data_IF_588428683822
#
_entry.id   IF_588428683822
#
_cell.length_a   1.000
_cell.length_b   1.000
_cell.length_c   1.000
_cell.angle_alpha   90.00
_cell.angle_beta   90.00
_cell.angle_gamma   90.00
#
_symmetry.space_group_name_H-M   'P 1'
#
loop_
_entity.id
_entity.type
_entity.pdbx_description
1 polymer ?
#
# COMPACT_ATOMS: atom_id res chain seq x y z
N UNK A 1 -38.37 -11.24 -17.93
CA UNK A 1 -36.49 -10.89 -18.50
C UNK A 1 -35.90 -11.03 -17.09
N UNK A 2 -35.19 -11.74 -17.24
CA UNK A 2 -34.10 -12.55 -16.08
C UNK A 2 -33.17 -11.50 -15.88
N UNK A 3 -32.65 -11.07 -14.64
CA UNK A 3 -31.79 -10.03 -14.61
C UNK A 3 -30.39 -10.50 -15.15
N UNK A 4 -29.72 -9.91 -16.11
CA UNK A 4 -28.15 -10.06 -16.46
C UNK A 4 -27.52 -9.47 -15.00
N UNK A 5 -26.75 -10.79 -14.77
CA UNK A 5 -25.82 -10.58 -13.32
C UNK A 5 -24.25 -9.62 -13.92
N UNK A 6 -24.66 -8.24 -13.68
CA UNK A 6 -23.42 -7.65 -14.14
C UNK A 6 -22.29 -8.53 -12.88
N UNK A 7 -20.88 -8.86 -13.36
CA UNK A 7 -20.05 -9.54 -12.90
C UNK A 7 -19.11 -8.08 -12.29
N UNK A 8 -19.17 -8.23 -10.64
CA UNK A 8 -18.60 -7.01 -10.05
C UNK A 8 -17.34 -7.04 -10.95
N UNK A 9 -16.07 -6.00 -10.86
CA UNK A 9 -15.28 -5.72 -11.64
C UNK A 9 -13.51 -6.45 -10.79
N UNK A 10 -13.93 -6.98 -9.48
CA UNK A 10 -12.85 -7.68 -9.03
C UNK A 10 -12.81 -9.47 -9.82
N UNK A 11 -13.99 -9.69 -10.19
CA UNK A 11 -13.98 -10.92 -10.84
C UNK A 11 -13.47 -11.20 -11.98
N UNK A 12 -13.38 -10.01 -12.94
CA UNK A 12 -12.99 -9.80 -14.41
C UNK A 12 -11.40 -9.81 -14.23
N UNK A 13 -11.34 -8.90 -13.34
CA UNK A 13 -9.61 -9.08 -12.58
C UNK A 13 -8.59 -10.32 -12.34
N UNK A 14 -9.38 -11.28 -11.84
CA UNK A 14 -9.10 -12.35 -11.08
C UNK A 14 -9.25 -13.25 -12.51
N UNK A 15 -9.98 -13.14 -13.35
CA UNK A 15 -9.84 -14.09 -14.31
C UNK A 15 -8.85 -14.05 -15.50
N UNK A 16 -9.28 -12.68 -15.86
CA UNK A 16 -7.48 -11.84 -16.33
C UNK A 16 -6.59 -12.48 -15.88
N UNK A 17 -5.97 -12.22 -14.65
CA UNK A 17 -4.62 -12.64 -13.99
C UNK A 17 -4.39 -14.26 -14.36
N UNK A 18 -5.92 -15.25 -13.78
CA UNK A 18 -5.31 -16.51 -14.26
C UNK A 18 -5.19 -16.74 -15.58
N UNK A 19 -5.77 -16.12 -16.64
CA UNK A 19 -5.27 -16.91 -18.09
C UNK A 19 -3.84 -15.97 -18.34
N UNK A 20 -3.62 -14.77 -17.69
CA UNK A 20 -2.08 -14.14 -18.08
C UNK A 20 -0.98 -15.08 -16.88
N UNK A 21 -1.51 -15.74 -16.21
CA UNK A 21 -0.55 -16.87 -15.89
C UNK A 21 -0.28 -17.91 -16.53
N UNK A 22 -1.52 -18.30 -16.74
CA UNK A 22 -1.77 -20.08 -17.92
C UNK A 22 -0.29 -19.11 -19.20
N UNK A 23 -0.81 -17.75 -20.00
CA UNK A 23 0.11 -18.04 -21.11
C UNK A 23 1.80 -18.09 -20.81
N UNK A 24 1.75 -17.69 -19.91
CA UNK A 24 3.30 -17.37 -19.44
C UNK A 24 4.25 -18.85 -19.17
N UNK A 25 3.22 -19.73 -18.48
CA UNK A 25 3.65 -20.78 -18.42
C UNK A 25 3.86 -21.71 -19.71
N UNK A 26 2.71 -21.49 -20.80
CA UNK A 26 2.64 -21.94 -22.32
C UNK A 26 4.33 -21.34 -22.90
N UNK A 27 4.15 -19.83 -22.69
CA UNK A 27 5.69 -19.44 -23.35
C UNK A 27 6.57 -19.51 -22.84
N UNK A 28 7.36 -20.14 -21.39
CA UNK A 28 8.33 -20.60 -20.74
C UNK A 28 8.77 -21.84 -21.24
N UNK A 29 7.40 -22.96 -21.18
CA UNK A 29 7.56 -24.50 -21.75
C UNK A 29 8.08 -24.25 -23.32
N UNK A 30 7.50 -23.68 -23.91
CA UNK A 30 7.38 -23.60 -25.58
C UNK A 30 8.96 -22.83 -25.80
N UNK A 31 9.14 -21.79 -24.98
CA UNK A 31 10.84 -21.05 -25.08
C UNK A 31 11.65 -22.35 -24.55
N UNK A 32 11.65 -23.04 -23.64
CA UNK A 32 12.63 -24.06 -23.11
C UNK A 32 12.65 -25.84 -24.02
N UNK A 33 11.67 -25.91 -24.93
CA UNK A 33 11.68 -26.64 -25.96
C UNK A 33 12.61 -25.91 -27.00
N UNK A 34 12.01 -24.90 -27.52
CA UNK A 34 12.93 -24.37 -28.84
C UNK A 34 14.44 -24.32 -28.41
N UNK A 35 14.69 -23.89 -26.95
CA UNK A 35 16.46 -24.30 -26.71
C UNK A 35 16.78 -25.89 -26.85
N UNK A 36 16.31 -26.13 -26.17
CA UNK A 36 16.25 -28.00 -26.54
C UNK A 36 16.42 -28.21 -27.47
N UNK A 37 15.65 -27.97 -28.63
CA UNK A 37 15.31 -28.63 -30.44
C UNK A 37 16.84 -27.65 -31.02
N UNK A 38 16.98 -26.58 -30.40
CA UNK A 38 18.40 -25.67 -31.01
C UNK A 38 19.35 -26.16 -30.35
N UNK A 39 19.74 -27.03 -29.34
CA UNK A 39 20.90 -27.72 -28.83
C UNK A 39 20.86 -29.11 -29.23
N UNK A 40 19.96 -29.72 -29.90
CA UNK A 40 20.39 -31.23 -30.95
C UNK A 40 20.70 -30.84 -31.45
N UNK A 41 20.33 -29.69 -32.49
CA UNK A 41 20.54 -29.12 -34.32
C UNK A 41 22.20 -28.39 -33.86
N UNK A 42 22.83 -28.18 -33.15
CA UNK A 42 23.87 -27.71 -32.86
C UNK A 42 24.96 -28.70 -32.73
N UNK A 43 26.02 -28.54 -33.43
CA UNK A 43 27.68 -29.09 -33.76
C UNK A 43 27.80 -29.47 -31.74
N UNK A 44 28.80 -30.36 -31.21
CA UNK A 44 29.63 -30.05 -30.11
C UNK A 44 30.70 -29.11 -30.02
N UNK A 45 30.22 -28.74 -28.51
CA UNK A 45 31.29 -27.65 -28.22
C UNK A 45 31.07 -26.14 -28.66
N UNK A 46 28.98 -25.83 -28.93
CA UNK A 46 28.58 -24.98 -28.35
C UNK A 46 27.96 -24.89 -27.56
N UNK A 47 27.68 -23.38 -26.56
CA UNK A 47 27.71 -23.00 -25.68
C UNK A 47 26.12 -23.37 -25.95
N UNK A 48 24.84 -23.69 -26.47
CA UNK A 48 23.85 -23.96 -26.78
C UNK A 48 22.62 -23.61 -25.34
N UNK A 49 23.11 -24.62 -24.53
CA UNK A 49 22.24 -24.27 -22.88
C UNK A 49 22.65 -23.16 -22.06
N UNK A 50 23.20 -21.95 -22.42
CA UNK A 50 23.37 -20.79 -22.01
C UNK A 50 21.96 -19.88 -22.15
N UNK A 51 21.24 -20.20 -23.63
CA UNK A 51 20.07 -19.74 -23.08
C UNK A 51 19.17 -19.67 -22.31
N UNK A 52 18.99 -21.39 -21.41
CA UNK A 52 17.61 -21.52 -20.19
C UNK A 52 18.07 -20.57 -19.43
N UNK A 53 19.13 -19.85 -18.92
CA UNK A 53 19.26 -18.71 -18.22
C UNK A 53 17.75 -17.65 -18.50
N UNK A 54 17.61 -17.58 -19.80
CA UNK A 54 16.53 -16.77 -19.88
C UNK A 54 14.98 -17.21 -19.42
N UNK A 55 14.91 -18.71 -19.69
CA UNK A 55 13.55 -19.02 -19.54
C UNK A 55 13.63 -18.83 -17.57
N UNK A 56 14.70 -19.06 -16.62
CA UNK A 56 14.97 -19.27 -15.58
C UNK A 56 14.56 -17.35 -15.41
N UNK A 57 14.77 -16.48 -15.80
CA UNK A 57 14.95 -14.85 -15.85
C UNK A 57 13.44 -15.02 -15.80
N UNK A 58 12.65 -15.49 -16.97
CA UNK A 58 10.90 -15.19 -17.17
C UNK A 58 10.96 -15.89 -16.43
N UNK A 59 10.68 -16.72 -15.47
CA UNK A 59 10.53 -17.17 -14.12
C UNK A 59 9.64 -15.91 -13.40
N UNK A 60 9.85 -14.88 -13.61
CA UNK A 60 10.05 -13.80 -12.71
C UNK A 60 8.63 -13.25 -12.68
N UNK A 61 7.87 -13.80 -14.17
CA UNK A 61 6.69 -13.30 -14.04
C UNK A 61 5.45 -14.18 -12.98
N UNK A 62 6.17 -15.55 -12.99
CA UNK A 62 5.35 -15.87 -12.46
C UNK A 62 5.40 -15.74 -10.93
N UNK A 63 3.92 -16.25 -10.49
CA UNK A 63 4.07 -15.80 -8.83
C UNK A 63 4.80 -17.36 -8.07
N UNK A 64 5.10 -16.98 -6.97
CA UNK A 64 5.91 -18.01 -6.13
C UNK A 64 7.39 -18.42 -6.55
N UNK A 65 8.42 -19.24 -5.93
CA UNK A 65 9.50 -19.75 -5.77
C UNK A 65 9.45 -21.13 -6.73
N UNK A 66 8.16 -21.82 -6.43
CA UNK A 66 8.00 -23.24 -7.08
C UNK A 66 8.42 -23.01 -8.59
N UNK A 67 8.22 -22.01 -9.47
CA UNK A 67 8.32 -22.10 -11.38
C UNK A 67 9.98 -21.87 -11.43
N UNK A 68 10.41 -20.82 -10.49
CA UNK A 68 12.14 -20.91 -10.89
C UNK A 68 12.86 -22.22 -10.08
N UNK A 69 12.43 -23.10 -9.33
CA UNK A 69 12.71 -24.32 -8.76
C UNK A 69 12.75 -25.51 -10.18
N UNK A 70 11.27 -25.41 -10.51
CA UNK A 70 11.12 -26.02 -11.76
C UNK A 70 12.07 -25.98 -12.86
N UNK A 71 11.67 -24.62 -13.21
CA UNK A 71 12.77 -24.58 -14.92
C UNK A 71 14.04 -24.19 -14.34
N UNK A 72 15.07 -24.29 -12.81
CA UNK A 72 16.27 -24.37 -12.81
C UNK A 72 16.50 -26.39 -12.75
N UNK A 73 15.79 -26.98 -12.62
CA UNK A 73 15.40 -28.48 -12.83
C UNK A 73 15.85 -28.96 -14.00
N UNK A 74 14.68 -28.24 -14.86
CA UNK A 74 14.29 -29.19 -16.08
C UNK A 74 15.85 -28.11 -17.08
N UNK A 75 16.12 -27.14 -16.87
CA UNK A 75 17.04 -26.92 -18.01
C UNK A 75 18.23 -27.79 -17.43
N UNK A 76 18.49 -27.45 -15.96
CA UNK A 76 19.94 -28.74 -15.54
C UNK A 76 19.72 -30.12 -16.19
N UNK A 77 18.69 -30.53 -16.23
CA UNK A 77 18.39 -31.78 -16.70
C UNK A 77 18.65 -31.78 -18.17
N UNK A 78 18.28 -30.90 -18.99
CA UNK A 78 18.47 -30.96 -20.34
C UNK A 78 19.45 -30.10 -20.70
N UNK A 79 20.31 -29.58 -20.55
CA UNK A 79 21.51 -29.37 -20.42
C UNK A 79 22.76 -30.62 -20.28
N UNK A 80 22.43 -31.40 -19.29
CA UNK A 80 23.06 -32.92 -18.99
C UNK A 80 22.43 -33.33 -20.49
N UNK A 81 21.32 -33.70 -20.51
CA UNK A 81 20.93 -34.85 -21.57
C UNK A 81 21.57 -34.09 -23.20
N UNK A 82 21.68 -32.76 -23.19
CA UNK A 82 21.82 -32.70 -24.66
C UNK A 82 23.61 -32.92 -24.50
N UNK A 83 24.38 -33.09 -23.74
CA UNK A 83 25.82 -33.89 -24.07
C UNK A 83 25.88 -35.05 -24.41
N UNK A 84 24.80 -35.94 -24.20
CA UNK A 84 24.69 -37.18 -24.55
C UNK A 84 23.86 -37.46 -26.12
N UNK A 85 23.09 -36.66 -26.60
CA UNK A 85 22.39 -36.63 -27.07
C UNK A 85 22.02 -35.52 -28.50
N UNK A 86 23.50 -34.59 -28.33
CA UNK A 86 23.99 -33.64 -29.87
C UNK A 86 24.74 -34.44 -30.73
N UNK A 87 24.64 -34.19 -31.94
CA UNK A 87 25.41 -34.86 -33.00
C UNK A 87 26.96 -34.94 -32.59
N UNK A 88 27.55 -35.99 -32.76
CA UNK A 88 29.18 -36.01 -32.62
C UNK A 88 29.97 -35.64 -33.84
N UNK A 89 30.10 -34.38 -33.85
CA UNK A 89 30.92 -33.87 -34.85
C UNK A 89 32.15 -33.41 -34.02
N UNK A 90 33.36 -33.06 -34.75
CA UNK A 90 34.68 -32.68 -34.37
C UNK A 90 35.16 -31.94 -33.70
N UNK A 91 34.48 -31.44 -32.22
CA UNK A 91 35.22 -30.78 -31.26
C UNK A 91 35.89 -31.21 -29.92
N UNK A 92 36.97 -30.72 -29.71
CA UNK A 92 37.82 -31.47 -28.35
C UNK A 92 36.85 -31.59 -27.22
N UNK A 93 37.15 -32.65 -26.94
CA UNK A 93 36.15 -33.00 -25.38
C UNK A 93 36.03 -31.92 -24.16
N UNK A 94 37.29 -31.26 -24.34
CA UNK A 94 37.65 -30.23 -23.29
C UNK A 94 36.87 -28.84 -23.48
N UNK A 95 36.83 -28.56 -24.76
CA UNK A 95 36.11 -27.79 -24.91
C UNK A 95 34.02 -28.09 -24.93
N UNK A 96 33.94 -28.76 -24.48
CA UNK A 96 32.75 -30.02 -24.68
C UNK A 96 32.33 -29.01 -23.14
N UNK A 97 33.30 -29.84 -22.62
CA UNK A 97 33.19 -29.75 -20.91
C UNK A 97 32.71 -28.18 -20.23
N UNK A 98 33.91 -27.89 -20.92
CA UNK A 98 34.29 -26.65 -20.16
C UNK A 98 32.77 -25.47 -20.81
N UNK A 99 32.45 -25.66 -21.87
CA UNK A 99 30.82 -25.14 -21.99
C UNK A 99 29.62 -26.09 -21.76
N UNK A 100 29.53 -26.86 -21.30
CA UNK A 100 28.67 -27.23 -20.31
C UNK A 100 28.88 -26.86 -18.84
N UNK A 101 29.87 -27.02 -18.30
CA UNK A 101 30.05 -26.47 -17.02
C UNK A 101 29.57 -24.79 -17.29
N UNK A 102 30.36 -24.19 -17.80
CA UNK A 102 29.99 -22.77 -18.19
C UNK A 102 28.53 -22.57 -17.89
N UNK A 103 27.70 -23.23 -18.69
CA UNK A 103 26.28 -23.11 -18.96
C UNK A 103 25.36 -23.56 -17.25
N UNK A 104 25.86 -24.84 -16.80
CA UNK A 104 25.02 -24.91 -15.21
C UNK A 104 25.81 -24.02 -15.16
N UNK A 105 26.69 -23.78 -14.73
CA UNK A 105 27.27 -22.18 -13.66
C UNK A 105 26.43 -21.26 -14.00
N UNK A 106 26.12 -20.60 -15.10
CA UNK A 106 25.18 -19.08 -15.77
C UNK A 106 23.77 -19.57 -14.66
N UNK A 107 23.38 -21.01 -15.28
CA UNK A 107 22.31 -21.69 -14.71
C UNK A 107 21.61 -21.84 -13.22
N UNK A 108 22.95 -21.52 -12.76
CA UNK A 108 22.45 -21.69 -11.21
C UNK A 108 22.77 -20.60 -10.76
N UNK A 109 23.65 -19.69 -10.79
CA UNK A 109 23.99 -18.30 -11.13
C UNK A 109 22.25 -17.39 -10.97
N UNK A 110 21.42 -17.72 -12.04
CA UNK A 110 20.56 -17.05 -12.63
C UNK A 110 19.52 -17.58 -11.72
N UNK A 111 19.25 -18.50 -11.30
CA UNK A 111 18.53 -19.15 -10.53
C UNK A 111 18.62 -18.93 -9.33
N UNK A 112 19.60 -18.53 -8.69
CA UNK A 112 20.02 -17.83 -7.27
C UNK A 112 19.46 -16.48 -7.20
N UNK A 113 19.96 -15.72 -8.01
CA UNK A 113 20.09 -14.18 -8.52
C UNK A 113 17.97 -14.14 -8.56
N UNK A 114 17.61 -15.10 -9.32
CA UNK A 114 15.79 -14.75 -9.67
C UNK A 114 15.12 -14.88 -8.18
N UNK A 115 15.96 -16.31 -7.41
CA UNK A 115 15.23 -15.84 -6.16
C UNK A 115 15.16 -15.08 -5.16
N UNK A 116 16.47 -14.78 -4.88
CA UNK A 116 16.75 -12.71 -4.03
C UNK A 116 15.56 -11.85 -4.94
N UNK A 117 15.22 -11.40 -5.50
CA UNK A 117 14.68 -10.61 -6.55
C UNK A 117 13.68 -11.03 -6.16
N UNK A 118 12.67 -12.37 -6.30
CA UNK A 118 11.96 -12.78 -5.65
C UNK A 118 11.64 -12.37 -4.30
N UNK A 119 12.38 -13.45 -3.58
CA UNK A 119 12.22 -12.78 -1.86
C UNK A 119 12.29 -11.39 -1.24
N UNK A 120 12.83 -10.43 -2.15
CA UNK A 120 13.06 -9.11 -1.86
C UNK A 120 11.76 -8.70 -2.37
N UNK A 121 10.86 -8.91 -3.70
CA UNK A 121 9.81 -8.15 -3.84
C UNK A 121 8.80 -8.82 -2.86
N UNK A 122 8.94 -10.11 -2.21
CA UNK A 122 7.61 -10.57 -1.01
C UNK A 122 8.09 -9.47 0.16
N UNK A 123 9.08 -9.14 0.75
CA UNK A 123 9.81 -8.57 1.83
C UNK A 123 9.00 -6.89 1.48
N UNK A 124 9.52 -6.67 0.32
CA UNK A 124 8.85 -5.02 -0.33
C UNK A 124 7.23 -5.04 0.16
N UNK A 125 6.59 -6.08 -0.21
CA UNK A 125 5.13 -6.28 -0.90
C UNK A 125 4.20 -6.28 0.95
N UNK A 126 5.01 -7.11 1.78
CA UNK A 126 4.56 -7.42 2.75
C UNK A 126 4.71 -6.32 3.68
N UNK A 127 5.87 -5.62 4.07
CA UNK A 127 6.20 -4.78 4.31
C UNK A 127 5.62 -3.65 4.16
N UNK A 128 5.17 -3.22 2.95
CA UNK A 128 4.18 -2.27 2.50
C UNK A 128 2.53 -2.58 2.65
N UNK A 129 1.93 -3.73 2.73
CA UNK A 129 0.58 -3.65 3.28
C UNK A 129 0.47 -3.94 4.40
N UNK A 130 1.47 -3.92 5.56
CA UNK A 130 1.35 -4.29 6.76
C UNK A 130 1.45 -2.65 7.28
N UNK A 131 2.53 -1.80 6.65
CA UNK A 131 2.94 -0.70 7.44
C UNK A 131 1.55 0.29 6.62
N UNK A 132 0.39 -0.52 5.96
CA UNK A 132 -0.53 0.89 5.64
C UNK A 132 -1.64 0.89 5.80
N UNK A 133 -2.20 -0.59 6.10
CA UNK A 133 -3.67 -0.47 6.40
C UNK A 133 -3.35 -1.28 7.84
N UNK A 134 -4.29 -1.19 9.17
CA UNK A 134 -4.49 -1.25 10.39
C UNK A 134 -5.52 -2.71 10.00
N UNK A 135 -4.92 -3.91 10.83
CA UNK A 135 -5.52 -4.93 10.91
C UNK A 135 -6.94 -5.46 11.52
N UNK A 136 -6.75 -4.48 12.65
CA UNK A 136 -8.33 -4.28 13.27
C UNK A 136 -9.24 -3.51 12.83
N UNK A 137 -9.02 -2.16 12.56
CA UNK A 137 -9.69 -1.11 11.95
C UNK A 137 -9.83 -1.47 10.34
N UNK A 138 -9.04 -1.52 9.70
CA UNK A 138 -9.28 -1.53 8.55
C UNK A 138 -8.61 -0.23 7.73
N UNK A 139 -8.53 0.36 8.61
CA UNK A 139 -8.38 2.50 8.34
C UNK A 139 -6.71 2.13 8.22
N UNK A 140 -6.41 3.43 7.45
CA UNK A 140 -4.59 3.72 7.37
C UNK A 140 -4.22 3.68 8.89
N UNK A 141 -2.50 2.98 8.81
CA UNK A 141 -1.75 3.79 9.91
C UNK A 141 -1.73 4.63 9.94
N UNK A 142 -1.12 4.85 11.54
CA UNK A 142 -0.40 6.14 12.23
C UNK A 142 1.25 6.16 10.88
N UNK A 143 1.87 4.85 10.63
CA UNK A 143 2.82 5.18 9.38
C UNK A 143 2.52 5.82 8.35
N UNK A 144 1.37 5.45 7.70
CA UNK A 144 0.63 6.12 6.24
C UNK A 144 0.08 7.59 6.78
N UNK A 145 -0.45 8.01 7.82
CA UNK A 145 -0.70 9.64 8.23
C UNK A 145 0.35 10.26 8.30
N UNK A 146 1.96 9.84 8.93
CA UNK A 146 3.43 10.67 8.24
C UNK A 146 3.35 11.00 7.14
N UNK A 147 3.48 10.28 6.48
CA UNK A 147 3.85 9.53 4.52
C UNK A 147 2.89 10.59 4.21
N UNK A 148 1.44 10.58 4.25
CA UNK A 148 0.54 11.44 3.41
C UNK A 148 -0.22 12.36 3.90
N UNK A 149 0.19 12.96 4.93
CA UNK A 149 0.06 14.39 5.55
C UNK A 149 0.93 15.09 4.96
N UNK A 150 2.49 14.48 5.26
CA UNK A 150 3.29 15.44 4.26
C UNK A 150 3.57 15.87 2.81
N UNK A 151 2.21 14.69 1.96
CA UNK A 151 2.44 14.60 1.31
C UNK A 151 1.45 16.02 0.29
N UNK A 152 -0.18 15.66 1.27
CA UNK A 152 -1.33 16.29 1.05
C UNK A 152 -0.93 17.78 1.59
N UNK A 153 0.20 18.67 2.61
CA UNK A 153 0.77 19.65 2.84
C UNK A 153 1.10 20.30 1.93
N UNK A 154 2.55 19.29 0.91
CA UNK A 154 3.22 19.85 0.04
C UNK A 154 1.41 20.38 -1.21
N UNK A 155 0.88 19.21 -1.44
CA UNK A 155 0.27 19.36 -2.51
C UNK A 155 -0.83 20.95 -2.17
N UNK A 156 -1.21 21.01 -0.86
CA UNK A 156 -2.40 21.99 -0.53
C UNK A 156 -1.79 23.68 -1.24
N UNK A 157 0.00 23.49 -0.43
CA UNK A 157 0.72 24.73 -0.13
C UNK A 157 0.80 24.95 -2.26
N UNK A 158 0.80 23.46 -3.15
CA UNK A 158 1.15 24.06 -4.48
C UNK A 158 0.24 24.66 -4.88
N UNK A 159 -1.11 24.20 -5.16
CA UNK A 159 -2.32 24.72 -5.26
C UNK A 159 -3.24 25.64 -4.58
N UNK A 160 -2.68 26.15 -3.47
CA UNK A 160 -3.45 27.15 -2.31
C UNK A 160 -5.06 26.69 -2.32
N UNK A 161 -5.27 25.14 -1.98
CA UNK A 161 -6.26 24.50 -1.13
C UNK A 161 -6.24 24.60 0.12
N UNK A 162 -7.49 24.66 0.50
CA UNK A 162 -7.57 24.14 2.35
C UNK A 162 -7.30 23.03 2.55
N UNK A 163 -6.55 22.91 3.56
CA UNK A 163 -6.33 21.29 4.07
C UNK A 163 -6.69 21.18 5.84
N UNK A 164 -7.59 20.57 6.45
CA UNK A 164 -8.01 20.34 7.88
C UNK A 164 -7.63 19.06 8.37
N UNK A 165 -6.98 19.03 9.66
CA UNK A 165 -6.65 17.92 10.22
C UNK A 165 -7.58 18.08 11.11
N UNK A 166 -8.39 16.85 11.65
CA UNK A 166 -9.04 16.68 12.46
C UNK A 166 -8.79 15.10 13.16
N UNK A 167 -8.21 15.42 15.20
CA UNK A 167 -8.30 14.15 15.64
C UNK A 167 -9.06 14.09 16.24
N UNK A 168 -9.73 12.67 16.14
CA UNK A 168 -10.59 12.26 17.36
C UNK A 168 -10.01 10.94 18.30
N UNK A 169 -10.47 11.23 19.38
CA UNK A 169 -10.30 10.44 20.84
C UNK A 169 -11.31 10.70 21.31
N UNK A 170 -10.92 8.96 21.97
CA UNK A 170 -12.46 8.59 22.70
C UNK A 170 -12.14 9.00 24.40
N UNK A 171 -13.04 9.45 24.64
CA UNK A 171 -13.05 10.37 26.09
C UNK A 171 -13.02 8.79 27.29
N UNK A 172 -12.25 8.90 27.86
CA UNK A 172 -12.10 8.37 29.48
C UNK A 172 -11.74 6.88 28.57
N UNK A 173 -11.25 6.77 27.73
CA UNK A 173 -10.91 5.77 26.84
C UNK A 173 -10.21 4.48 28.33
N UNK A 174 -9.37 4.82 28.82
CA UNK A 174 -8.65 4.26 30.02
C UNK A 174 -9.41 3.44 31.15
N UNK A 175 -10.21 4.74 31.57
CA UNK A 175 -11.69 3.83 32.96
C UNK A 175 -12.54 2.67 31.93
N UNK A 176 -12.89 3.14 30.57
CA UNK A 176 -13.69 2.40 30.27
C UNK A 176 -13.13 0.78 29.73
N UNK A 177 -11.89 0.67 30.03
CA UNK A 177 -11.00 -0.33 29.02
C UNK A 177 -9.89 -1.30 30.67
N UNK A 178 -9.68 -1.22 31.77
CA UNK A 178 -9.15 -1.84 32.57
C UNK A 178 -8.59 -3.51 32.55
N UNK A 179 -7.82 -3.68 33.51
CA UNK A 179 -6.76 -4.51 32.81
C UNK A 179 -6.94 -6.06 32.42
N UNK A 180 -8.50 -6.59 31.54
CA UNK A 180 -8.21 -8.00 31.83
C UNK A 180 -8.58 -7.92 30.21
N UNK A 181 -8.65 -9.81 29.80
CA UNK A 181 -8.67 -10.31 28.21
C UNK A 181 -9.96 -9.13 28.05
N UNK A 182 -11.56 -9.37 28.40
CA UNK A 182 -12.52 -9.01 28.35
C UNK A 182 -12.66 -7.68 28.09
N UNK A 183 -11.68 -6.64 28.75
CA UNK A 183 -11.04 -5.41 27.87
C UNK A 183 -10.49 -5.19 27.25
N UNK A 184 -9.41 -6.21 26.67
CA UNK A 184 -8.87 -6.16 25.25
C UNK A 184 -10.03 -6.22 23.96
N UNK A 185 -10.84 -7.12 24.17
CA UNK A 185 -12.09 -6.92 23.18
C UNK A 185 -12.79 -5.73 23.65
N UNK A 186 -13.40 -4.96 24.37
CA UNK A 186 -14.03 -3.92 24.55
C UNK A 186 -13.41 -2.49 23.75
N UNK A 187 -11.96 -2.91 24.05
CA UNK A 187 -10.77 -1.90 23.34
C UNK A 187 -10.89 -1.61 21.89
N UNK A 188 -10.76 -3.45 21.30
CA UNK A 188 -10.71 -3.24 20.07
C UNK A 188 -12.35 -2.67 19.18
N UNK A 189 -13.35 -3.30 20.15
CA UNK A 189 -14.86 -3.09 19.76
C UNK A 189 -14.76 -1.51 19.73
N UNK A 190 -14.52 -0.51 20.92
CA UNK A 190 -14.91 0.76 20.90
C UNK A 190 -14.16 1.62 19.31
N UNK A 191 -12.35 1.16 18.86
CA UNK A 191 -11.89 1.82 18.08
C UNK A 191 -12.24 1.40 17.01
N UNK A 192 -13.20 -0.09 16.82
CA UNK A 192 -13.68 -0.54 15.62
C UNK A 192 -14.81 0.18 15.07
N UNK A 193 -15.65 0.76 16.42
CA UNK A 193 -16.88 1.41 16.07
C UNK A 193 -16.86 3.00 15.80
N UNK A 194 -15.93 3.73 16.59
CA UNK A 194 -14.77 4.96 15.92
C UNK A 194 -14.64 4.90 14.63
N UNK A 195 -13.98 4.40 14.47
CA UNK A 195 -13.38 4.46 12.47
C UNK A 195 -14.53 4.01 11.62
N UNK A 196 -15.52 2.85 12.03
CA UNK A 196 -16.72 2.44 11.16
C UNK A 196 -17.62 4.04 11.02
N UNK A 197 -17.45 4.53 12.11
CA UNK A 197 -18.95 5.51 11.94
C UNK A 197 -18.08 6.78 11.41
N UNK A 198 -16.61 7.09 11.34
CA UNK A 198 -16.19 7.90 10.75
C UNK A 198 -15.88 8.10 9.26
N UNK A 199 -15.63 6.28 9.33
CA UNK A 199 -15.44 6.02 7.45
C UNK A 199 -17.07 5.92 7.11
N UNK A 200 -17.99 6.32 7.09
CA UNK A 200 -19.38 6.25 7.06
C UNK A 200 -19.46 7.89 6.34
N UNK A 201 -18.90 8.63 7.22
CA UNK A 201 -19.67 9.87 7.21
C UNK A 201 -18.73 11.24 6.97
N UNK A 202 -17.38 11.00 6.06
CA UNK A 202 -16.47 11.15 5.57
C UNK A 202 -16.43 10.91 4.05
N UNK A 203 -15.78 12.00 3.43
CA UNK A 203 -16.16 11.51 1.91
C UNK A 203 -15.01 10.74 1.12
N UNK A 204 -14.79 10.45 -0.08
CA UNK A 204 -13.94 9.45 -0.65
C UNK A 204 -13.23 9.85 -1.09
N UNK A 205 -12.92 11.01 -0.91
CA UNK A 205 -11.40 12.45 -0.89
C UNK A 205 -10.99 12.03 0.34
N UNK A 206 -11.69 12.51 1.63
CA UNK A 206 -10.92 12.25 2.70
C UNK A 206 -10.17 10.69 3.16
N UNK A 207 -9.22 11.21 4.06
CA UNK A 207 -8.68 9.76 4.55
C UNK A 207 -8.91 9.88 5.93
N UNK A 208 -9.05 8.36 6.47
CA UNK A 208 -9.05 8.47 8.25
C UNK A 208 -7.72 7.00 7.82
N UNK A 209 -7.33 7.54 9.65
CA UNK A 209 -6.30 6.92 10.08
C UNK A 209 -6.22 6.51 11.35
N UNK A 210 -6.16 5.23 11.78
CA UNK A 210 -6.11 4.98 12.91
C UNK A 210 -4.30 5.39 13.69
N UNK A 211 -4.05 6.31 14.13
CA UNK A 211 -2.89 6.91 14.87
C UNK A 211 -2.88 6.53 16.09
N UNK A 212 -3.72 5.94 17.12
CA UNK A 212 -3.46 5.33 18.63
C UNK A 212 -4.06 4.26 18.84
N UNK A 213 -4.29 3.38 19.64
CA UNK A 213 -5.19 2.55 20.51
C UNK A 213 -6.59 3.51 20.78
N UNK A 214 -6.53 4.24 20.86
CA UNK A 214 -7.96 5.45 21.08
C UNK A 214 -8.02 6.75 20.31
N UNK A 215 -7.59 6.65 19.20
CA UNK A 215 -7.08 7.65 18.37
C UNK A 215 -7.20 7.62 17.19
N UNK A 216 -8.25 8.51 16.60
CA UNK A 216 -8.32 8.20 14.80
C UNK A 216 -8.19 9.62 14.20
N UNK A 217 -7.01 9.63 13.02
CA UNK A 217 -7.00 11.04 12.91
C UNK A 217 -7.83 10.75 11.00
N UNK A 218 -8.14 12.12 10.36
CA UNK A 218 -8.64 12.39 9.66
C UNK A 218 -8.47 13.99 9.17
N UNK A 219 -7.67 13.90 7.70
CA UNK A 219 -7.34 14.74 7.11
C UNK A 219 -8.60 14.72 5.55
N UNK A 220 -8.64 16.33 6.00
CA UNK A 220 -9.99 16.45 4.76
C UNK A 220 -9.17 17.51 3.81
N UNK A 221 -9.25 16.60 2.58
CA UNK A 221 -8.76 17.24 1.73
C UNK A 221 -9.66 18.86 1.52
N UNK A 222 -9.21 19.72 0.45
CA UNK A 222 -10.09 21.01 -0.07
C UNK A 222 -11.42 21.26 1.17
N UNK A 223 -11.02 21.18 2.82
CA UNK A 223 -12.13 21.63 3.08
C UNK A 223 -11.46 22.71 4.56
N UNK A 224 -12.31 23.69 4.79
CA UNK A 224 -11.59 24.82 5.48
C UNK A 224 -12.38 24.39 7.17
N UNK A 225 -12.08 25.21 8.09
CA UNK A 225 -11.93 25.06 9.14
C UNK A 225 -13.64 24.84 9.82
N UNK A 226 -14.70 25.50 9.20
CA UNK A 226 -15.57 25.27 9.27
C UNK A 226 -16.58 23.99 8.80
N UNK A 227 -16.12 23.91 7.61
CA UNK A 227 -16.89 22.66 7.51
C UNK A 227 -16.33 21.43 7.88
N UNK A 228 -15.17 21.33 8.45
CA UNK A 228 -14.67 20.43 8.83
C UNK A 228 -14.81 20.32 10.49
N UNK A 229 -15.62 21.41 10.94
CA UNK A 229 -16.19 21.23 12.49
C UNK A 229 -17.04 21.35 12.26
N UNK A 230 -17.98 21.10 11.31
CA UNK A 230 -19.60 20.81 11.09
C UNK A 230 -19.04 19.26 10.94
N UNK A 231 -18.56 18.66 10.14
CA UNK A 231 -18.75 17.14 10.02
C UNK A 231 -18.22 16.57 11.25
N UNK A 232 -17.17 17.16 11.83
CA UNK A 232 -16.85 16.59 12.97
C UNK A 232 -17.55 16.51 14.27
N UNK A 233 -18.59 17.68 14.13
CA UNK A 233 -19.79 17.79 15.68
C UNK A 233 -20.62 16.64 14.75
N UNK A 234 -21.18 16.81 13.42
CA UNK A 234 -22.02 16.14 13.29
C UNK A 234 -22.01 14.18 13.71
N UNK A 235 -20.67 14.19 13.94
CA UNK A 235 -20.16 13.27 13.68
C UNK A 235 -20.23 12.28 14.80
N UNK A 236 -19.74 13.28 15.97
CA UNK A 236 -19.63 13.37 17.43
C UNK A 236 -21.24 12.97 18.43
N UNK A 237 -22.07 14.15 17.62
CA UNK A 237 -23.61 14.14 17.74
C UNK A 237 -24.25 12.62 17.53
N UNK A 238 -23.69 11.90 16.28
CA UNK A 238 -24.44 10.69 16.07
C UNK A 238 -23.61 9.29 16.86
N UNK A 239 -22.21 9.19 17.18
CA UNK A 239 -22.07 8.28 18.43
C UNK A 239 -22.79 8.97 19.45
N UNK A 240 -22.58 10.32 20.11
CA UNK A 240 -23.63 10.63 21.51
C UNK A 240 -25.06 9.78 21.20
N UNK A 241 -25.88 10.03 20.35
CA UNK A 241 -27.16 9.09 20.04
C UNK A 241 -27.04 8.42 19.65
N UNK A 242 -26.10 7.33 19.46
CA UNK A 242 -25.95 5.93 19.01
C UNK A 242 -25.91 5.31 20.42
N UNK A 243 -25.39 6.33 21.42
CA UNK A 243 -25.09 5.28 23.07
C UNK A 243 -26.87 5.36 23.54
N UNK A 244 -27.39 6.35 23.68
CA UNK A 244 -28.13 6.44 24.02
C UNK A 244 -29.66 5.40 23.65
N UNK A 245 -29.67 5.18 22.28
CA UNK A 245 -30.12 3.82 21.72
C UNK A 245 -30.22 2.63 22.31
N UNK A 246 -29.05 2.38 23.20
CA UNK A 246 -28.56 1.17 24.21
C UNK A 246 -27.49 -0.02 23.07
N UNK A 247 -26.89 0.64 22.42
CA UNK A 247 -25.74 0.15 21.23
C UNK A 247 -24.64 0.08 22.14
N UNK A 248 -24.26 -0.78 22.72
CA UNK A 248 -23.11 -0.76 23.53
C UNK A 248 -21.71 -1.32 22.21
N UNK A 249 -20.26 -1.37 22.83
CA UNK A 249 -19.73 -0.07 23.59
C UNK A 249 -20.25 1.47 23.86
N UNK A 250 -20.89 2.00 25.01
CA UNK A 250 -20.68 3.41 24.66
C UNK A 250 -19.74 4.10 25.17
N UNK A 251 -19.77 5.30 23.90
CA UNK A 251 -18.76 6.22 24.46
C UNK A 251 -19.03 7.64 23.48
N UNK A 252 -18.09 8.60 24.25
CA UNK A 252 -18.00 9.72 23.70
C UNK A 252 -16.58 10.07 22.73
N UNK A 253 -16.89 11.58 22.27
CA UNK A 253 -15.54 11.32 21.57
C UNK A 253 -14.89 13.14 21.57
N UNK A 254 -13.58 13.51 22.22
CA UNK A 254 -13.75 14.63 21.93
C UNK A 254 -12.69 14.73 20.96
N UNK A 255 -12.75 16.07 19.85
CA UNK A 255 -12.12 16.59 18.78
C UNK A 255 -11.81 17.72 18.73
N UNK A 256 -10.48 17.30 18.15
CA UNK A 256 -9.11 18.81 17.65
C UNK A 256 -9.07 18.92 16.26
N UNK A 257 -9.47 19.95 15.76
CA UNK A 257 -9.42 20.64 14.62
C UNK A 257 -8.44 21.35 14.45
N UNK A 258 -7.24 21.15 12.97
CA UNK A 258 -6.92 22.49 12.97
C UNK A 258 -6.57 22.60 11.29
N UNK A 259 -6.58 23.79 10.68
CA UNK A 259 -6.92 23.85 9.23
C UNK A 259 -4.85 24.51 9.08
N UNK A 260 -4.47 23.97 7.93
CA UNK A 260 -3.02 23.99 7.37
C UNK A 260 -3.24 25.65 7.57
N UNK A 261 -1.89 26.04 7.81
CA UNK A 261 -1.39 27.51 7.34
C UNK A 261 -0.26 27.76 6.91
N UNK A 262 0.24 28.64 6.07
CA UNK A 262 0.96 28.93 4.74
C UNK A 262 2.46 28.04 5.57
N UNK A 263 2.95 28.53 6.80
CA UNK A 263 4.18 28.42 7.88
C UNK A 263 3.95 26.76 8.77
N UNK A 264 2.70 26.08 8.50
CA UNK A 264 2.88 25.19 8.90
C UNK A 264 3.51 23.67 8.51
N UNK A 265 4.50 23.36 8.98
CA UNK A 265 4.53 21.65 8.29
C UNK A 265 4.09 20.69 9.60
N UNK A 266 4.14 19.62 9.04
CA UNK A 266 3.56 18.53 9.44
C UNK A 266 3.00 18.35 11.13
N UNK A 267 4.26 18.74 11.78
CA UNK A 267 4.42 18.52 12.89
C UNK A 267 3.79 20.12 13.30
N UNK A 268 3.96 20.94 12.88
CA UNK A 268 3.16 22.54 13.25
C UNK A 268 0.93 21.79 13.03
N UNK A 269 1.15 21.78 12.23
CA UNK A 269 -0.54 21.27 11.72
C UNK A 269 -0.40 20.40 12.89
N UNK A 270 -0.01 18.93 13.08
CA UNK A 270 -0.37 18.16 14.06
C UNK A 270 -0.40 18.86 15.43
N UNK A 271 0.04 19.38 15.95
CA UNK A 271 0.33 19.94 17.20
C UNK A 271 -1.15 20.95 17.60
N UNK A 272 -1.28 21.87 16.47
CA UNK A 272 -2.02 22.90 16.50
C UNK A 272 -3.73 21.59 16.52
N UNK A 273 -3.98 20.93 16.00
CA UNK A 273 -5.14 20.05 16.23
C UNK A 273 -5.17 19.11 17.51
N UNK A 274 -3.75 18.71 17.88
CA UNK A 274 -3.45 18.32 20.16
C UNK A 274 -4.10 19.50 20.44
N UNK A 275 -3.43 20.26 20.60
CA UNK A 275 -4.11 20.82 21.11
C UNK A 275 -5.55 21.87 21.72
N UNK A 276 -5.85 21.63 19.93
CA UNK A 276 -7.43 21.63 20.17
C UNK A 276 -8.50 20.84 20.57
N UNK A 277 -7.72 19.40 20.41
CA UNK A 277 -7.89 18.72 21.41
C UNK A 277 -8.17 18.48 22.36
N UNK A 278 -7.00 18.90 23.75
CA UNK A 278 -6.74 18.95 24.67
C UNK A 278 -7.94 20.20 25.40
N UNK A 279 -7.88 21.31 24.67
CA UNK A 279 -9.14 22.13 24.67
C UNK A 279 -10.30 21.34 24.98
N UNK A 280 -11.13 20.52 23.92
CA UNK A 280 -12.23 19.89 23.92
C UNK A 280 -11.99 18.81 25.30
N UNK A 281 -11.18 18.97 25.61
CA UNK A 281 -11.18 17.32 27.00
C UNK A 281 -11.25 18.17 28.26
N UNK A 282 -10.36 19.45 28.33
CA UNK A 282 -10.35 20.58 29.21
C UNK A 282 -11.87 20.87 29.65
N UNK A 283 -12.61 21.66 28.31
CA UNK A 283 -13.89 22.02 28.57
C UNK A 283 -14.70 20.85 28.92
N UNK A 284 -14.75 19.71 29.67
CA UNK A 284 -15.88 18.89 29.41
C UNK A 284 -16.05 17.60 28.51
N UNK A 285 -15.09 17.63 27.37
CA UNK A 285 -15.26 16.67 26.87
C UNK A 285 -16.34 16.91 25.55
N UNK A 286 -16.61 15.08 25.15
CA UNK A 286 -17.59 15.40 24.17
C UNK A 286 -18.18 16.66 23.50
N UNK A 287 -17.26 17.18 22.65
CA UNK A 287 -17.27 18.00 21.98
C UNK A 287 -16.04 18.41 20.87
N UNK A 288 -16.17 19.23 20.09
CA UNK A 288 -15.63 19.41 18.79
C UNK A 288 -14.50 20.78 19.39
N UNK A 289 -13.05 21.17 19.30
CA UNK A 289 -12.74 22.52 19.29
C UNK A 289 -12.27 22.53 18.53
N UNK A 290 -11.63 23.99 17.87
CA UNK A 290 -10.65 24.33 16.70
C UNK A 290 -9.85 25.23 16.99
N UNK A 291 -8.66 25.46 16.27
CA UNK A 291 -7.26 26.24 16.13
C UNK A 291 -7.64 26.98 15.07
N UNK A 292 -7.44 28.35 15.04
CA UNK A 292 -8.10 28.82 13.40
C UNK A 292 -6.29 29.26 12.65
N UNK A 293 -6.17 29.04 11.60
CA UNK A 293 -4.97 30.04 11.28
C UNK A 293 -4.57 30.57 12.10
N UNK A 294 -2.98 31.09 11.60
CA UNK A 294 -2.01 31.55 12.84
C UNK A 294 -2.13 33.14 11.43
N UNK A 295 -2.95 33.78 11.51
CA UNK A 295 -3.32 35.34 10.33
C UNK A 295 -3.35 35.44 9.54
N UNK A 296 -3.92 35.10 8.64
CA UNK A 296 -4.06 35.76 6.79
C UNK A 296 -4.06 37.35 7.25
N UNK A 297 -2.39 37.62 6.74
CA UNK A 297 -2.57 38.86 5.95
C UNK A 297 -3.35 38.49 4.35
N UNK A 298 -4.32 39.20 4.37
CA UNK A 298 -4.83 39.16 2.74
C UNK A 298 -4.02 39.84 1.65
N UNK A 299 -3.64 38.51 1.26
CA UNK A 299 -2.58 38.94 -0.15
C UNK A 299 -3.46 38.36 -1.21
N UNK A 300 -4.04 39.23 -2.05
CA UNK A 300 -4.76 39.22 -3.42
C UNK A 300 -4.39 38.19 -3.93
N UNK A 301 -5.58 37.74 -4.59
CA UNK A 301 -5.45 36.72 -5.70
C UNK A 301 -5.11 36.79 -6.74
N UNK A 302 -3.66 37.04 -6.90
CA UNK A 302 -2.60 37.45 -8.21
C UNK A 302 -2.08 36.00 -8.77
N UNK A 303 -2.56 34.81 -9.55
CA UNK A 303 -1.51 34.16 -9.79
C UNK A 303 -0.41 34.73 -10.40
N UNK A 304 0.97 34.11 -9.46
CA UNK A 304 2.56 34.34 -9.94
C UNK A 304 2.37 34.57 -11.35
N UNK A 305 1.64 33.69 -12.11
CA UNK A 305 1.99 33.74 -13.50
C UNK A 305 1.09 35.10 -14.38
N UNK A 306 0.78 35.64 -13.71
CA UNK A 306 0.03 36.95 -14.21
C UNK A 306 1.45 38.24 -13.76
N UNK A 307 2.20 38.30 -13.02
CA UNK A 307 3.54 39.05 -12.73
C UNK A 307 4.44 38.72 -13.27
N UNK A 308 4.73 38.20 -14.07
CA UNK A 308 5.82 37.50 -15.13
C UNK A 308 5.81 38.64 -16.15
N UNK A 309 4.59 39.38 -17.05
CA UNK A 309 4.50 39.34 -18.51
C UNK A 309 4.14 41.24 -17.90
N UNK A 310 4.80 41.67 -18.08
CA UNK A 310 5.30 43.08 -17.89
C UNK A 310 6.64 43.80 -17.26
N UNK A 311 7.55 43.38 -17.97
CA UNK A 311 8.99 44.41 -18.33
C UNK A 311 9.18 43.99 -19.73
N UNK A 312 9.03 44.84 -20.24
CA UNK A 312 9.80 45.41 -21.15
C UNK A 312 10.20 44.22 -22.56
#
# INVERSE_FOLDING_TARGET
MPTLFVAKPAHLKSLQNEYAVAIYWILLCSTTLCIFLLDLNTPFGIAAGTPYALVIFGSLWLKGNHSTYIFFLISTLLTIAGFFLSPSQIALIDVVLTNRFLALLVIACTAFMVLKIKKVSQEYTTVRTDLYIDSLTHCKTDRAFVLELNAEIKRSKRYNHNLSLAIFDIDHFTQLVNSDKADRHYRNLLIKRLSKEISKSIRNSDQLYRIRSDRCAVIFVETDIHEAKEVSNALREKIFRTNQSGFHPGFTVSIGIATLDIDDNRRRLYKRAEQALIKAKENGRNQVSTLPETRRNSRSLTPAILLRSRTS
#
